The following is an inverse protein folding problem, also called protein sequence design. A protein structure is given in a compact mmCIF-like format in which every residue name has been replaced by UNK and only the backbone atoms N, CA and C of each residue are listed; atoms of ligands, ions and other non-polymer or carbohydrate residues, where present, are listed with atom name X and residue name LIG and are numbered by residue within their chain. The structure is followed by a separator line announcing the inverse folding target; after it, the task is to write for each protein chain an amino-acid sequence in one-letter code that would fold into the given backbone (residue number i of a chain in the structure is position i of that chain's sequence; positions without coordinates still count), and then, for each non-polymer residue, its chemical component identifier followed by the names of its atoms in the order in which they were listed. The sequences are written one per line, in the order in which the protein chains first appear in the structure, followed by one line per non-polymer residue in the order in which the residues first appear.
data_IF_436942711747
#
_entry.id   IF_436942711747
#
_cell.length_a   1.000
_cell.length_b   1.000
_cell.length_c   1.000
_cell.angle_alpha   90.00
_cell.angle_beta   90.00
_cell.angle_gamma   90.00
#
_symmetry.space_group_name_H-M   'P 1'
#
loop_
_entity.id
_entity.type
_entity.pdbx_description
1 polymer ?
#
# COMPACT_ATOMS: atom_id res chain seq x y z
N UNK A 1 -32.24 -46.71 -23.07
CA UNK A 1 -31.36 -45.42 -23.58
C UNK A 1 -30.63 -44.82 -22.12
N UNK A 2 -29.44 -45.19 -21.50
CA UNK A 2 -29.28 -44.95 -20.59
C UNK A 2 -27.44 -44.70 -20.42
N UNK A 3 -26.87 -45.28 -21.44
CA UNK A 3 -25.46 -45.15 -21.66
C UNK A 3 -24.78 -43.87 -22.05
N UNK A 4 -25.46 -43.00 -22.77
CA UNK A 4 -24.66 -42.11 -23.65
C UNK A 4 -24.33 -40.66 -22.15
N UNK A 5 -25.12 -40.22 -21.97
CA UNK A 5 -25.74 -39.15 -20.55
C UNK A 5 -23.93 -39.21 -19.74
N UNK A 6 -23.80 -40.17 -19.02
CA UNK A 6 -22.82 -40.63 -18.23
C UNK A 6 -21.01 -40.26 -18.91
N UNK A 7 -21.14 -40.75 -20.20
CA UNK A 7 -19.99 -40.50 -20.54
C UNK A 7 -19.66 -39.00 -20.83
N UNK A 8 -20.41 -38.59 -21.20
CA UNK A 8 -20.30 -36.75 -21.90
C UNK A 8 -20.30 -36.00 -20.43
N UNK A 9 -20.86 -35.92 -19.29
CA UNK A 9 -20.73 -35.11 -18.25
C UNK A 9 -19.18 -35.90 -17.73
N UNK A 10 -18.54 -37.26 -17.62
CA UNK A 10 -17.10 -37.23 -17.05
C UNK A 10 -15.74 -36.69 -17.82
N UNK A 11 -16.09 -36.26 -19.15
CA UNK A 11 -15.42 -35.87 -20.03
C UNK A 11 -15.60 -34.20 -19.76
N UNK A 12 -16.33 -33.59 -19.29
CA UNK A 12 -17.09 -32.18 -19.15
C UNK A 12 -16.06 -31.75 -17.59
N UNK A 13 -16.41 -32.53 -16.44
CA UNK A 13 -15.73 -32.44 -15.30
C UNK A 13 -14.32 -32.47 -15.28
N UNK A 14 -13.87 -33.72 -16.03
CA UNK A 14 -11.93 -33.81 -16.22
C UNK A 14 -11.48 -32.52 -16.99
N UNK A 15 -12.38 -31.16 -18.19
CA UNK A 15 -11.73 -30.39 -18.23
C UNK A 15 -12.10 -29.15 -17.54
N UNK A 16 -12.85 -29.04 -16.35
CA UNK A 16 -12.74 -28.46 -15.58
C UNK A 16 -12.05 -28.13 -14.17
N UNK A 17 -10.86 -28.99 -13.84
CA UNK A 17 -10.32 -29.18 -13.14
C UNK A 17 -8.61 -29.45 -13.55
N UNK A 18 -8.07 -28.89 -14.52
CA UNK A 18 -6.80 -28.44 -14.59
C UNK A 18 -6.63 -27.35 -15.60
N UNK A 19 -7.46 -26.10 -14.85
CA UNK A 19 -6.60 -24.90 -14.82
C UNK A 19 -5.19 -25.10 -13.82
N UNK A 20 -4.36 -25.87 -14.04
CA UNK A 20 -2.91 -25.49 -13.08
C UNK A 20 -2.80 -23.72 -13.34
N UNK A 21 -2.80 -23.34 -12.47
CA UNK A 21 -2.55 -21.77 -12.37
C UNK A 21 -0.73 -21.98 -12.66
N UNK A 22 -0.16 -21.59 -13.55
CA UNK A 22 1.16 -21.29 -14.21
C UNK A 22 1.84 -21.15 -12.20
N UNK A 23 2.31 -22.64 -12.52
CA UNK A 23 3.60 -22.98 -11.19
C UNK A 23 4.11 -21.77 -11.14
N UNK A 24 4.19 -20.37 -10.22
CA UNK A 24 4.40 -19.71 -10.01
C UNK A 24 6.25 -20.24 -10.00
N UNK A 25 6.97 -20.27 -10.51
CA UNK A 25 8.37 -20.42 -10.94
C UNK A 25 9.31 -19.51 -10.11
N UNK A 26 8.49 -17.97 -9.89
CA UNK A 26 9.92 -17.08 -9.83
C UNK A 26 10.02 -17.52 -8.02
N UNK A 27 11.30 -17.01 -7.56
CA UNK A 27 11.98 -17.25 -6.70
C UNK A 27 11.11 -16.69 -5.48
N UNK A 28 10.87 -17.67 -4.73
CA UNK A 28 10.10 -16.97 -3.53
C UNK A 28 10.36 -15.69 -2.47
N UNK A 29 11.95 -16.03 -2.58
CA UNK A 29 13.09 -14.51 -1.68
C UNK A 29 12.29 -13.75 -2.67
N UNK A 30 12.35 -13.26 -3.52
CA UNK A 30 12.29 -11.71 -4.37
C UNK A 30 10.35 -11.38 -4.41
N UNK A 31 9.65 -12.14 -3.59
CA UNK A 31 8.44 -11.65 -3.51
C UNK A 31 8.31 -10.53 -2.12
N UNK A 32 7.43 -9.84 -1.67
CA UNK A 32 7.01 -8.87 -1.50
C UNK A 32 5.36 -8.93 -1.08
N UNK A 33 4.79 -9.27 0.26
CA UNK A 33 3.39 -9.56 0.22
C UNK A 33 3.07 -8.04 0.47
N UNK A 34 2.06 -7.42 0.17
CA UNK A 34 1.63 -5.89 0.28
C UNK A 34 0.10 -6.08 0.55
N UNK A 35 -0.17 -4.82 1.71
CA UNK A 35 -1.59 -4.40 1.49
C UNK A 35 -1.88 -3.20 2.65
N UNK A 36 -2.33 -2.96 2.33
CA UNK A 36 -3.09 -1.51 3.02
C UNK A 36 -4.20 -0.91 3.46
N UNK A 37 -4.63 -0.02 4.37
CA UNK A 37 -6.60 0.38 4.92
C UNK A 37 -6.96 -1.18 5.30
N UNK A 38 -6.11 -1.23 6.53
CA UNK A 38 -6.68 -2.43 7.03
C UNK A 38 -7.83 -2.24 8.33
N UNK A 39 -7.45 -0.46 8.48
CA UNK A 39 -8.72 0.09 9.53
C UNK A 39 -8.62 -1.15 10.82
N UNK A 40 -7.80 -1.46 11.46
CA UNK A 40 -7.93 -2.31 12.86
C UNK A 40 -8.07 -1.59 13.96
N UNK A 41 -8.54 -0.54 13.96
CA UNK A 41 -9.03 0.38 15.20
C UNK A 41 -10.33 0.01 15.21
N UNK A 42 -11.06 0.17 13.83
CA UNK A 42 -11.92 -0.24 13.49
C UNK A 42 -12.74 -1.54 14.50
N UNK A 43 -13.70 -1.30 15.42
CA UNK A 43 -14.11 -2.70 16.28
C UNK A 43 -13.03 -3.60 16.79
N UNK A 44 -12.20 -2.89 17.17
CA UNK A 44 -10.43 -3.70 17.40
C UNK A 44 -10.26 -4.90 17.33
N UNK A 45 -10.08 -4.99 15.79
CA UNK A 45 -9.73 -6.15 15.33
C UNK A 45 -7.89 -6.15 15.32
N UNK A 46 -7.20 -5.56 15.79
CA UNK A 46 -6.14 -5.59 15.99
C UNK A 46 -5.62 -7.10 16.43
N UNK A 47 -6.46 -8.07 17.48
CA UNK A 47 -6.24 -9.17 17.40
C UNK A 47 -6.23 -10.33 17.26
N UNK A 48 -7.60 -10.07 16.15
CA UNK A 48 -8.68 -11.54 15.48
C UNK A 48 -8.66 -10.74 13.99
N UNK A 49 -7.79 -10.03 13.33
CA UNK A 49 -7.29 -10.05 12.04
C UNK A 49 -6.20 -10.42 11.46
N UNK A 50 -6.17 -11.80 10.82
CA UNK A 50 -4.92 -12.52 10.62
C UNK A 50 -5.38 -13.01 8.90
N UNK A 51 -3.74 -13.69 8.22
CA UNK A 51 -3.99 -13.39 6.83
C UNK A 51 -2.95 -14.50 6.59
N UNK A 52 -2.79 -15.35 5.61
CA UNK A 52 -1.41 -16.22 4.88
C UNK A 52 -0.17 -15.64 4.76
N UNK A 53 0.68 -16.38 4.84
CA UNK A 53 2.40 -15.53 4.86
C UNK A 53 2.46 -16.42 3.33
N UNK A 54 2.43 -15.14 2.19
CA UNK A 54 3.04 -15.54 0.79
C UNK A 54 4.22 -15.27 0.33
N UNK A 55 4.93 -14.45 0.94
CA UNK A 55 6.22 -14.21 1.04
C UNK A 55 6.87 -13.72 1.97
N UNK A 56 8.44 -13.50 2.01
CA UNK A 56 9.03 -13.32 3.53
C UNK A 56 9.36 -11.92 3.77
N UNK A 57 8.82 -10.83 2.94
CA UNK A 57 8.60 -9.57 3.30
C UNK A 57 6.93 -9.56 3.07
N UNK A 58 6.60 -8.19 3.64
CA UNK A 58 5.24 -8.08 4.23
C UNK A 58 5.67 -6.21 4.02
N UNK A 59 4.68 -5.31 3.04
CA UNK A 59 4.64 -4.25 3.06
C UNK A 59 3.57 -3.74 3.67
N UNK A 60 3.64 -3.20 4.51
CA UNK A 60 2.10 -2.15 5.26
C UNK A 60 1.88 -0.88 4.50
N UNK A 61 1.07 -0.62 3.75
CA UNK A 61 0.79 0.26 2.86
C UNK A 61 -0.29 1.50 3.42
N UNK A 62 0.12 1.91 4.85
CA UNK A 62 -0.48 2.76 5.70
C UNK A 62 -2.43 2.67 5.99
N UNK A 63 -2.65 3.03 6.80
CA UNK A 63 -4.24 2.87 7.42
C UNK A 63 -4.33 1.56 7.88
N UNK A 64 -2.86 1.07 8.72
CA UNK A 64 -3.51 -0.43 9.65
C UNK A 64 -3.93 -0.54 10.95
N UNK A 65 -3.72 1.10 11.33
CA UNK A 65 -3.66 1.37 12.78
C UNK A 65 -3.85 2.41 13.31
N UNK A 66 -4.66 3.17 14.39
CA UNK A 66 -3.95 4.84 14.96
C UNK A 66 -3.71 4.53 15.91
N UNK A 67 -1.96 5.45 15.95
CA UNK A 67 -0.97 5.41 16.72
C UNK A 67 -1.60 5.93 18.33
N UNK A 68 -2.39 6.72 18.35
CA UNK A 68 -3.17 6.39 20.01
C UNK A 68 -3.53 5.08 20.34
N UNK A 69 -3.97 4.38 19.24
CA UNK A 69 -4.22 2.99 20.30
C UNK A 69 -2.98 2.19 20.05
N UNK A 70 -1.67 2.59 20.79
CA UNK A 70 -0.34 2.02 20.81
C UNK A 70 -0.57 0.21 20.94
N UNK A 71 -0.87 -0.07 22.39
CA UNK A 71 -0.53 -1.35 22.40
C UNK A 71 -1.03 -2.05 21.12
N UNK A 72 -2.45 -1.94 21.31
CA UNK A 72 -2.98 -2.54 19.65
C UNK A 72 -2.47 -2.60 18.26
N UNK A 73 -1.76 -1.67 18.37
CA UNK A 73 -0.71 -1.89 16.41
C UNK A 73 0.18 -2.12 16.88
N UNK A 74 1.08 -2.11 18.43
CA UNK A 74 2.14 -2.85 18.35
C UNK A 74 2.05 -4.75 18.38
N UNK A 75 1.02 -4.84 19.13
CA UNK A 75 0.47 -6.33 19.15
C UNK A 75 0.11 -7.09 17.93
N UNK A 76 -0.24 -6.07 16.99
CA UNK A 76 -0.39 -6.70 15.54
C UNK A 76 1.16 -6.74 15.04
N UNK A 77 1.74 -5.91 15.01
CA UNK A 77 2.71 -5.72 14.24
C UNK A 77 3.77 -7.29 14.60
N UNK A 78 4.22 -7.11 16.43
CA UNK A 78 4.56 -8.26 16.86
C UNK A 78 4.35 -9.76 16.24
N UNK A 79 3.53 -9.91 15.74
CA UNK A 79 2.75 -11.05 15.31
C UNK A 79 3.33 -11.32 14.04
N UNK A 80 3.25 -10.15 13.20
CA UNK A 80 4.15 -9.83 11.48
C UNK A 80 5.59 -9.97 12.01
N UNK A 81 6.22 -9.54 12.18
CA UNK A 81 7.89 -9.47 12.31
C UNK A 81 8.13 -10.80 12.74
N UNK A 82 7.45 -11.77 13.87
CA UNK A 82 7.76 -13.27 14.18
C UNK A 82 7.33 -14.02 12.79
N UNK A 83 6.40 -14.01 11.94
CA UNK A 83 6.39 -14.71 10.72
C UNK A 83 6.91 -14.02 9.41
N UNK A 84 6.95 -12.92 9.25
CA UNK A 84 8.03 -12.26 8.19
C UNK A 84 9.54 -11.94 8.56
N UNK A 85 10.38 -12.18 7.56
CA UNK A 85 12.02 -11.72 7.79
C UNK A 85 11.94 -10.34 8.09
N UNK A 86 11.43 -9.22 7.05
CA UNK A 86 10.95 -8.07 7.66
C UNK A 86 9.63 -7.30 6.89
N UNK A 87 9.01 -6.53 7.99
CA UNK A 87 8.17 -5.85 7.72
C UNK A 87 8.13 -4.58 7.45
N UNK A 88 7.90 -3.66 6.39
CA UNK A 88 7.92 -2.17 6.21
C UNK A 88 6.44 -2.04 6.42
N UNK A 89 7.08 -0.68 6.88
CA UNK A 89 5.38 0.38 7.84
C UNK A 89 5.42 1.58 7.01
N UNK A 90 4.46 2.21 6.26
CA UNK A 90 4.61 3.55 6.35
C UNK A 90 3.11 3.85 6.59
N UNK A 91 3.38 5.04 7.01
CA UNK A 91 1.96 6.01 7.78
C UNK A 91 0.65 5.97 6.96
N UNK A 92 0.00 6.02 7.21
CA UNK A 92 -1.26 6.47 5.93
C UNK A 92 -2.40 7.10 6.97
N UNK A 93 -3.17 8.11 6.79
CA UNK A 93 -3.83 9.43 7.68
C UNK A 93 -4.95 8.89 8.88
N UNK A 94 -4.93 7.94 9.04
CA UNK A 94 -5.77 7.49 9.83
C UNK A 94 -4.55 6.78 11.36
N UNK A 95 -3.35 6.78 11.36
CA UNK A 95 -1.90 6.89 11.68
C UNK A 95 -2.34 8.06 13.01
N UNK A 96 -2.17 9.21 12.21
CA UNK A 96 -2.36 10.29 12.54
C UNK A 96 -3.34 10.87 13.47
N UNK A 97 -4.72 9.81 13.20
CA UNK A 97 -6.18 10.23 14.00
C UNK A 97 -6.29 10.74 15.53
N UNK A 98 -6.73 11.69 16.17
CA UNK A 98 -6.36 12.03 17.52
C UNK A 98 -5.24 12.27 17.98
N UNK A 99 -4.01 12.87 17.28
CA UNK A 99 -2.53 13.39 17.72
C UNK A 99 -2.56 14.81 16.63
N UNK A 100 -1.12 15.41 16.85
CA UNK A 100 -0.78 16.21 15.60
C UNK A 100 0.12 15.31 15.14
N UNK A 101 0.33 16.05 13.91
CA UNK A 101 1.59 15.64 12.89
C UNK A 101 3.15 14.71 13.65
N UNK A 102 3.44 15.92 14.62
CA UNK A 102 4.61 16.10 15.13
C UNK A 102 4.65 14.78 16.23
N UNK A 103 3.49 14.75 17.12
CA UNK A 103 3.14 14.00 17.52
C UNK A 103 3.20 11.98 17.18
N UNK A 104 2.67 12.04 16.32
CA UNK A 104 2.52 11.30 15.67
C UNK A 104 3.87 10.60 14.87
N UNK A 105 4.19 11.18 14.15
CA UNK A 105 5.58 10.77 13.43
C UNK A 105 6.58 10.71 14.96
N UNK A 106 6.85 11.55 16.01
CA UNK A 106 7.35 10.79 17.16
C UNK A 106 6.82 9.32 17.88
N UNK A 107 5.97 8.83 17.63
CA UNK A 107 5.20 8.17 18.06
C UNK A 107 5.56 6.47 17.30
N UNK A 108 5.38 7.20 16.15
CA UNK A 108 5.95 5.99 14.89
C UNK A 108 7.40 5.43 15.18
N UNK A 109 8.26 6.63 15.42
CA UNK A 109 9.45 6.56 15.55
C UNK A 109 9.96 5.53 17.22
N UNK A 110 8.75 5.77 17.91
CA UNK A 110 9.55 4.97 18.90
C UNK A 110 8.72 3.48 18.99
N UNK A 111 7.45 3.87 17.63
CA UNK A 111 6.95 2.25 17.61
C UNK A 111 8.16 1.32 16.57
N UNK A 112 8.81 1.53 15.89
CA UNK A 112 9.83 0.95 15.08
C UNK A 112 10.73 0.49 15.89
N UNK A 113 11.13 1.14 16.65
CA UNK A 113 12.38 1.18 17.72
C UNK A 113 12.02 0.12 19.26
N UNK A 114 10.45 -0.33 19.34
CA UNK A 114 9.76 -1.29 20.51
C UNK A 114 10.65 -2.37 20.33
N UNK A 115 11.47 -2.90 20.85
CA UNK A 115 12.21 -4.02 21.14
C UNK A 115 11.53 -5.74 20.75
N UNK A 116 10.25 -5.76 21.14
CA UNK A 116 9.25 -6.38 21.14
C UNK A 116 9.25 -7.11 19.07
N UNK A 117 9.80 -6.19 18.89
CA UNK A 117 9.92 -6.50 16.88
C UNK A 117 11.06 -6.89 16.76
N UNK A 118 11.91 -6.94 17.23
CA UNK A 118 13.01 -7.85 17.55
C UNK A 118 14.08 -6.92 16.23
N UNK A 119 13.94 -5.21 15.68
CA UNK A 119 14.44 -4.78 14.48
C UNK A 119 13.95 -5.61 13.30
N UNK A 120 13.00 -5.87 13.15
CA UNK A 120 12.64 -6.65 11.64
C UNK A 120 11.13 -5.90 11.15
N UNK A 121 11.10 -4.66 12.06
CA UNK A 121 10.06 -3.45 11.26
C UNK A 121 11.15 -2.11 11.35
N UNK A 122 10.13 -1.73 9.89
CA UNK A 122 11.13 -0.60 9.68
C UNK A 122 9.83 0.20 8.81
N UNK A 123 9.81 1.21 9.74
CA UNK A 123 9.58 2.88 9.24
C UNK A 123 9.75 3.51 8.10
N UNK A 124 8.96 3.73 6.86
CA UNK A 124 9.66 4.67 5.90
C UNK A 124 8.62 5.63 6.14
N UNK A 125 9.63 7.03 6.32
CA UNK A 125 8.53 8.07 6.66
C UNK A 125 9.41 8.95 5.90
N UNK A 126 9.55 9.30 4.90
CA UNK A 126 10.53 10.00 3.97
C UNK A 126 12.08 8.34 4.17
N UNK A 127 11.92 7.89 4.07
CA UNK A 127 12.62 6.43 4.59
C UNK A 127 12.74 5.83 3.63
N UNK A 128 14.20 5.38 3.48
CA UNK A 128 14.61 4.44 2.28
C UNK A 128 15.24 3.36 2.94
N UNK A 129 14.97 1.82 2.24
CA UNK A 129 15.99 0.59 2.70
C UNK A 129 16.74 -0.03 1.63
N UNK A 130 17.30 -0.52 1.43
CA UNK A 130 18.40 -1.32 0.80
C UNK A 130 18.28 -2.44 0.77
N UNK A 131 17.52 -3.34 0.09
CA UNK A 131 17.82 -5.14 0.47
C UNK A 131 18.84 -5.79 -0.75
N UNK A 132 19.60 -6.46 -0.16
CA UNK A 132 20.63 -7.60 -1.05
C UNK A 132 19.52 -8.83 -0.71
N UNK A 133 19.54 -9.43 -1.85
CA UNK A 133 18.87 -10.78 -2.13
C UNK A 133 19.78 -11.66 -2.82
N UNK A 134 20.58 -12.92 -2.26
CA UNK A 134 21.13 -13.75 -3.03
C UNK A 134 20.71 -13.88 -4.49
N UNK A 135 19.47 -13.89 -4.90
CA UNK A 135 19.14 -14.26 -6.16
C UNK A 135 18.52 -12.48 -7.00
N UNK A 136 18.82 -11.80 -6.39
CA UNK A 136 18.75 -10.01 -6.89
C UNK A 136 19.03 -9.21 -5.74
N UNK A 137 20.16 -9.17 -5.97
CA UNK A 137 21.36 -8.34 -5.54
C UNK A 137 20.31 -6.28 -5.82
N UNK A 138 20.78 -5.45 -4.61
CA UNK A 138 20.14 -4.07 -5.22
C UNK A 138 18.79 -4.23 -5.55
N UNK A 139 17.80 -4.45 -4.23
CA UNK A 139 16.68 -3.64 -4.30
C UNK A 139 16.27 -2.32 -3.29
N UNK A 140 15.88 -1.31 -3.64
CA UNK A 140 15.58 -0.40 -2.61
C UNK A 140 13.78 0.13 -2.92
N UNK A 141 13.68 0.00 -1.29
CA UNK A 141 12.21 0.59 -0.82
C UNK A 141 12.52 1.65 -0.40
N UNK A 142 11.60 2.64 -0.91
CA UNK A 142 11.36 4.32 -0.63
C UNK A 142 10.04 4.21 -0.28
N UNK A 143 9.45 5.31 0.64
CA UNK A 143 8.55 5.31 1.65
C UNK A 143 8.51 6.82 2.41
N UNK A 144 6.75 7.19 1.57
CA UNK A 144 6.86 7.96 2.52
C UNK A 144 4.99 8.11 2.74
N UNK A 145 4.20 9.10 3.31
CA UNK A 145 2.89 9.27 3.20
C UNK A 145 2.43 9.36 1.64
N UNK A 146 2.79 10.59 0.79
CA UNK A 146 2.93 11.06 -0.24
C UNK A 146 1.36 12.14 -0.04
N UNK A 147 1.02 12.81 1.20
CA UNK A 147 0.04 13.37 0.93
C UNK A 147 -0.41 14.44 -0.33
N UNK A 148 -1.64 14.65 -0.80
CA UNK A 148 -1.84 15.21 -1.46
C UNK A 148 -1.15 16.74 -2.29
N UNK A 149 -1.78 17.00 -3.56
CA UNK A 149 -2.14 18.12 -3.62
C UNK A 149 -2.91 18.75 -3.64
N UNK A 150 -3.90 19.38 -2.85
CA UNK A 150 -5.08 20.57 -2.70
C UNK A 150 -4.70 21.27 -3.60
N UNK A 151 -5.66 22.30 -4.41
CA UNK A 151 -5.68 23.46 -4.77
C UNK A 151 -6.87 24.43 -4.48
N UNK A 152 -5.83 25.84 -4.11
CA UNK A 152 -6.22 26.54 -3.76
C UNK A 152 -8.08 26.92 -3.50
N UNK A 153 -8.33 27.28 -4.34
CA UNK A 153 -9.22 27.12 -4.81
C UNK A 153 -10.49 26.20 -4.27
N UNK A 154 -10.27 25.38 -4.10
CA UNK A 154 -10.85 24.32 -3.71
C UNK A 154 -10.20 23.90 -2.05
N UNK A 155 -9.78 24.38 -1.10
CA UNK A 155 -8.54 24.23 0.05
C UNK A 155 -9.94 24.24 1.22
N UNK A 156 -10.95 25.39 1.30
CA UNK A 156 -11.68 25.36 2.17
C UNK A 156 -12.99 24.61 2.15
N UNK A 157 -13.02 24.24 0.96
CA UNK A 157 -14.52 22.86 0.85
C UNK A 157 -13.80 21.72 1.24
N UNK A 158 -12.73 21.39 0.81
CA UNK A 158 -12.29 20.41 1.27
C UNK A 158 -11.69 20.46 2.61
N UNK A 159 -11.04 21.30 3.18
CA UNK A 159 -11.02 21.20 4.69
C UNK A 159 -11.70 21.14 5.85
N UNK A 160 -13.07 21.19 5.36
CA UNK A 160 -14.45 21.53 5.79
C UNK A 160 -15.20 20.08 5.89
N UNK A 161 -14.91 19.09 4.35
CA UNK A 161 -15.22 17.72 4.24
C UNK A 161 -14.67 16.75 4.73
N UNK A 162 -13.53 16.91 4.52
CA UNK A 162 -12.16 15.70 4.53
C UNK A 162 -11.70 15.44 5.89
N UNK A 163 -12.33 14.26 6.86
CA UNK A 163 -11.98 14.36 8.16
C UNK A 163 -10.67 14.76 8.14
N UNK A 164 -9.93 14.50 7.98
CA UNK A 164 -8.45 14.33 8.25
C UNK A 164 -8.26 15.89 9.15
N UNK A 165 -8.75 16.54 8.22
CA UNK A 165 -8.70 18.00 8.65
C UNK A 165 -9.31 18.26 9.80
N UNK A 166 -10.24 17.49 10.85
CA UNK A 166 -10.96 17.51 11.82
C UNK A 166 -10.35 16.52 13.13
N UNK A 167 -9.95 15.21 12.57
CA UNK A 167 -9.30 14.07 13.35
C UNK A 167 -8.01 14.60 13.19
N UNK A 168 -7.16 15.03 12.51
CA UNK A 168 -5.88 15.50 13.04
C UNK A 168 -5.54 17.12 13.64
N UNK A 169 -5.02 16.69 14.98
CA UNK A 169 -5.05 17.98 15.52
C UNK A 169 -4.25 19.53 15.13
N UNK A 170 -4.61 20.22 14.67
CA UNK A 170 -3.75 21.32 14.09
C UNK A 170 -3.72 21.08 12.58
N UNK A 171 -4.01 20.20 11.70
CA UNK A 171 -3.36 19.87 10.15
C UNK A 171 -4.72 20.75 9.49
N UNK A 172 -3.69 21.55 8.88
CA UNK A 172 -4.16 22.49 7.51
C UNK A 172 -4.50 21.88 6.38
N UNK A 173 -5.39 22.35 5.39
CA UNK A 173 -4.71 22.02 3.90
C UNK A 173 -3.59 22.59 3.31
N UNK A 174 -2.79 23.15 3.97
CA UNK A 174 -1.41 24.28 3.57
C UNK A 174 -0.65 23.42 3.96
N UNK A 175 -1.23 22.62 5.34
CA UNK A 175 0.14 21.98 6.03
C UNK A 175 0.20 20.82 4.97
N UNK A 176 -1.33 19.91 4.68
CA UNK A 176 -1.12 18.55 4.16
C UNK A 176 -0.06 19.10 2.46
N UNK A 177 -0.85 20.25 1.75
CA UNK A 177 -0.13 20.30 0.28
C UNK A 177 1.53 20.69 0.41
N UNK A 178 1.63 21.34 1.61
CA UNK A 178 3.31 21.45 1.79
C UNK A 178 3.82 19.59 2.27
N UNK A 179 3.32 18.97 3.27
CA UNK A 179 3.81 18.04 2.96
C UNK A 179 4.06 17.04 1.67
N UNK A 180 3.26 17.41 1.06
CA UNK A 180 3.05 16.71 -0.48
C UNK A 180 4.36 16.78 -1.11
N UNK A 181 4.29 18.04 -0.76
CA UNK A 181 5.58 18.83 -1.52
C UNK A 181 6.96 18.56 -0.80
N UNK A 182 6.99 18.66 -0.01
CA UNK A 182 8.18 18.03 1.05
C UNK A 182 8.47 16.35 0.51
N UNK A 183 7.28 15.80 0.77
CA UNK A 183 7.55 13.89 0.23
C UNK A 183 8.01 13.67 -1.61
N UNK A 184 6.85 14.48 -2.56
CA UNK A 184 7.52 14.65 -3.75
C UNK A 184 8.70 14.98 -4.04
N UNK A 185 9.82 16.27 -3.18
CA UNK A 185 10.76 16.75 -3.28
C UNK A 185 12.32 15.54 -2.88
N UNK A 186 11.66 14.84 -1.80
CA UNK A 186 12.36 13.85 -0.90
C UNK A 186 12.56 12.55 -2.26
N UNK A 187 11.23 12.32 -2.73
CA UNK A 187 11.24 11.36 -3.92
C UNK A 187 12.42 11.08 -4.96
N UNK A 188 11.94 12.33 -5.91
CA UNK A 188 12.62 12.97 -7.02
C UNK A 188 14.18 12.71 -6.45
N UNK A 189 15.01 13.45 -5.76
CA UNK A 189 15.71 13.23 -4.93
C UNK A 189 16.54 12.17 -4.72
N UNK A 190 15.96 10.72 -3.85
CA UNK A 190 16.25 10.04 -4.04
C UNK A 190 16.05 8.79 -5.77
N UNK A 191 15.09 9.40 -6.21
CA UNK A 191 15.30 8.51 -7.54
C UNK A 191 16.51 8.82 -8.56
N UNK A 192 16.48 10.54 -8.17
CA UNK A 192 17.69 11.29 -9.40
C UNK A 192 19.05 10.42 -8.13
N UNK A 193 19.58 10.44 -7.34
CA UNK A 193 20.67 9.74 -6.81
C UNK A 193 21.11 8.47 -7.37
N UNK A 194 19.67 7.54 -6.87
CA UNK A 194 19.62 6.15 -7.28
C UNK A 194 20.16 6.24 -8.55
N UNK A 195 19.54 6.77 -9.97
CA UNK A 195 20.04 6.55 -11.30
C UNK A 195 21.59 6.69 -11.43
N UNK A 196 22.03 8.10 -10.89
CA UNK A 196 23.25 8.26 -10.78
C UNK A 196 24.33 7.07 -9.93
N UNK A 197 23.95 6.32 -9.27
CA UNK A 197 24.66 5.36 -8.51
C UNK A 197 24.43 3.78 -9.51
N UNK A 198 23.51 3.58 -10.40
CA UNK A 198 23.50 2.81 -11.02
C UNK A 198 23.80 3.03 -12.27
N UNK A 199 24.16 4.10 -13.10
CA UNK A 199 24.85 4.71 -13.90
C UNK A 199 25.71 3.56 -14.61
N UNK A 200 25.55 2.95 -15.59
CA UNK A 200 26.90 2.27 -16.14
C UNK A 200 27.13 0.80 -15.68
N UNK A 201 25.35 0.18 -14.40
CA UNK A 201 25.82 -1.22 -14.14
C UNK A 201 24.76 -1.56 -15.12
N UNK A 202 25.34 -2.59 -15.49
CA UNK A 202 24.82 -4.18 -16.55
C UNK A 202 23.11 -4.23 -15.83
N UNK A 203 22.45 -4.40 -14.98
CA UNK A 203 21.22 -4.46 -14.23
C UNK A 203 21.80 -3.39 -13.17
N UNK A 204 20.18 -2.56 -13.97
CA UNK A 204 19.69 -1.47 -12.83
C UNK A 204 18.89 -2.33 -11.49
N UNK A 205 19.25 -1.43 -10.33
CA UNK A 205 18.19 -1.98 -9.61
C UNK A 205 17.24 -2.20 -9.50
N UNK A 206 16.27 -2.80 -8.50
CA UNK A 206 14.63 -2.73 -8.48
C UNK A 206 14.27 -1.39 -7.48
N UNK A 207 13.53 -0.63 -8.09
CA UNK A 207 13.04 0.38 -6.91
C UNK A 207 11.28 0.31 -6.73
N UNK A 208 11.12 -0.19 -5.67
CA UNK A 208 9.74 -0.41 -5.25
C UNK A 208 9.44 1.35 -4.07
N UNK A 209 8.16 1.79 -4.64
CA UNK A 209 8.07 3.10 -4.12
C UNK A 209 6.01 2.84 -3.41
N UNK A 210 6.67 3.03 -2.20
CA UNK A 210 5.30 2.82 -1.36
C UNK A 210 4.84 3.88 -0.55
N UNK A 211 3.61 4.50 -1.13
CA UNK A 211 2.80 5.84 -0.76
C UNK A 211 1.81 5.44 -0.19
N UNK A 212 1.31 6.23 0.64
CA UNK A 212 -0.30 6.00 0.99
C UNK A 212 -1.24 6.35 0.17
N UNK A 213 -0.86 7.38 -0.41
CA UNK A 213 -2.11 8.56 -1.22
C UNK A 213 -1.70 8.14 -2.40
N UNK A 214 -2.82 8.19 -3.24
CA UNK A 214 -2.46 7.40 -4.56
C UNK A 214 -1.54 8.48 -5.69
N UNK A 215 -0.70 7.99 -6.63
CA UNK A 215 0.52 8.50 -7.06
C UNK A 215 -0.06 8.85 -8.80
N UNK A 216 -1.38 8.63 -8.90
CA UNK A 216 -2.65 8.91 -10.11
C UNK A 216 -3.94 9.25 -9.66
N UNK A 217 -4.62 10.03 -10.60
CA UNK A 217 -5.81 10.16 -10.59
C UNK A 217 -6.85 9.20 -11.17
N UNK A 218 -6.27 8.61 -11.99
CA UNK A 218 -7.53 7.68 -13.26
C UNK A 218 -6.91 6.13 -12.62
N UNK A 219 -8.14 5.43 -12.56
CA UNK A 219 -7.59 4.26 -12.46
C UNK A 219 -7.33 4.01 -10.68
N UNK A 220 -7.13 4.53 -9.53
CA UNK A 220 -6.43 4.62 -8.83
C UNK A 220 -7.90 4.36 -7.08
N UNK A 221 -8.89 5.28 -7.83
CA UNK A 221 -10.28 5.69 -7.06
C UNK A 221 -11.49 4.57 -7.30
N UNK A 222 -12.35 4.44 -7.25
CA UNK A 222 -13.63 3.93 -7.78
C UNK A 222 -14.41 4.73 -8.68
N UNK A 223 -14.59 4.43 -10.04
CA UNK A 223 -15.03 5.40 -10.96
C UNK A 223 -16.43 6.20 -10.29
N UNK A 224 -17.11 5.90 -9.48
CA UNK A 224 -18.18 6.97 -8.74
C UNK A 224 -17.27 7.98 -7.78
N UNK A 225 -16.07 8.20 -7.84
CA UNK A 225 -15.51 9.11 -7.38
C UNK A 225 -14.71 10.63 -8.10
N UNK A 226 -14.78 9.81 -9.76
CA UNK A 226 -14.07 10.51 -10.55
C UNK A 226 -14.98 11.54 -10.76
N UNK A 227 -14.29 12.53 -10.68
CA UNK A 227 -14.61 14.18 -11.34
C UNK A 227 -15.19 14.64 -9.65
N UNK A 228 -15.19 14.10 -8.84
CA UNK A 228 -15.45 14.43 -7.28
C UNK A 228 -14.66 15.70 -6.94
N UNK A 229 -15.28 16.89 -6.20
CA UNK A 229 -14.76 18.25 -5.88
C UNK A 229 -13.46 18.01 -4.77
N UNK A 230 -13.91 16.98 -4.15
CA UNK A 230 -12.60 16.58 -3.10
C UNK A 230 -11.45 15.37 -3.79
N UNK A 231 -11.82 15.37 -4.79
CA UNK A 231 -10.43 13.61 -5.28
C UNK A 231 -9.46 13.90 -5.11
N UNK A 232 -9.08 15.68 -5.36
CA UNK A 232 -7.62 16.19 -5.03
C UNK A 232 -7.05 16.12 -3.73
N UNK A 233 -7.78 15.48 -2.83
CA UNK A 233 -7.80 15.48 -1.48
C UNK A 233 -6.71 14.02 -1.26
N UNK A 234 -7.19 13.08 -2.46
CA UNK A 234 -6.85 11.68 -2.18
C UNK A 234 -5.74 11.07 -2.66
N UNK A 235 -5.38 11.74 -4.26
CA UNK A 235 -4.91 11.66 -5.46
C UNK A 235 -3.86 12.75 -6.11
N UNK A 236 -2.92 12.42 -6.39
CA UNK A 236 -1.78 13.57 -7.41
C UNK A 236 -1.66 12.79 -8.35
N UNK A 237 -1.69 13.30 -10.03
CA UNK A 237 -1.13 12.54 -11.06
C UNK A 237 0.66 12.98 -10.64
N UNK A 238 1.48 12.15 -10.57
CA UNK A 238 2.78 11.94 -10.32
C UNK A 238 3.54 11.52 -11.22
N UNK A 239 2.74 10.47 -11.83
CA UNK A 239 3.35 9.09 -12.33
C UNK A 239 3.04 9.45 -14.25
N UNK A 240 3.26 10.61 -14.67
CA UNK A 240 3.26 11.16 -15.56
C UNK A 240 4.61 11.67 -16.01
N UNK A 241 5.34 11.99 -15.29
CA UNK A 241 6.97 12.58 -15.68
C UNK A 241 7.96 11.02 -15.81
N UNK A 242 8.88 11.48 -16.57
CA UNK A 242 10.58 10.79 -16.92
C UNK A 242 11.13 10.14 -15.37
N UNK A 243 10.69 11.63 -14.70
CA UNK A 243 11.66 11.42 -13.54
C UNK A 243 11.17 10.07 -12.41
N UNK A 244 10.02 9.36 -12.98
CA UNK A 244 9.52 8.18 -12.04
C UNK A 244 9.74 6.76 -12.93
N UNK A 245 10.54 7.06 -14.13
CA UNK A 245 10.23 5.71 -14.95
C UNK A 245 11.00 4.96 -14.51
N UNK A 246 12.08 5.11 -13.39
CA UNK A 246 13.13 4.21 -12.83
C UNK A 246 12.42 3.11 -11.88
N UNK A 247 11.46 3.80 -11.41
CA UNK A 247 9.86 2.50 -10.09
C UNK A 247 9.72 1.88 -10.84
N UNK A 248 10.02 0.50 -10.63
CA UNK A 248 9.51 -0.98 -11.13
C UNK A 248 8.01 -1.13 -10.65
N UNK A 249 8.18 -0.52 -9.28
CA UNK A 249 6.38 -0.50 -8.75
C UNK A 249 5.98 0.26 -7.26
N UNK A 250 5.37 0.64 -7.89
CA UNK A 250 4.41 1.86 -7.01
C UNK A 250 3.32 1.19 -6.17
N UNK A 251 3.43 1.11 -4.84
CA UNK A 251 2.52 0.73 -3.81
C UNK A 251 1.76 1.74 -3.37
N UNK A 252 0.49 1.70 -3.22
CA UNK A 252 -0.11 2.74 -3.09
C UNK A 252 -1.69 2.01 -1.75
N UNK A 253 -2.53 3.16 -1.36
CA UNK A 253 -3.54 3.17 -0.56
C UNK A 253 -4.53 3.83 -0.57
N UNK A 254 -5.34 3.70 0.50
CA UNK A 254 -6.32 5.56 0.82
C UNK A 254 -7.59 5.17 0.09
N UNK A 255 -8.03 4.75 -1.26
CA UNK A 255 -8.78 5.23 -2.07
C UNK A 255 -9.83 3.82 -1.52
N UNK A 256 -9.51 2.98 -1.22
CA UNK A 256 -9.85 1.89 -0.59
C UNK A 256 -10.44 0.99 -2.05
N UNK A 257 -9.52 0.95 -3.19
CA UNK A 257 -9.66 0.73 -4.34
C UNK A 257 -8.57 -0.08 -4.85
N UNK A 258 -8.64 -1.03 -4.99
CA UNK A 258 -7.73 -2.25 -5.41
C UNK A 258 -7.38 -2.15 -6.75
N UNK A 259 -6.20 -2.12 -6.79
CA UNK A 259 -5.89 -2.47 -8.91
C UNK A 259 -4.38 -2.58 -8.78
N UNK A 260 -4.37 -2.54 -10.47
CA UNK A 260 -2.94 -2.64 -10.98
C UNK A 260 -3.10 -2.42 -12.20
N UNK A 261 -2.60 -1.05 -12.42
CA UNK A 261 -2.04 -0.91 -13.75
C UNK A 261 -0.82 -0.45 -14.12
N UNK A 262 -0.28 -0.08 -15.45
CA UNK A 262 1.00 0.34 -15.73
C UNK A 262 0.91 1.83 -16.10
N UNK A 263 1.83 2.69 -15.43
CA UNK A 263 1.45 4.27 -15.96
C UNK A 263 2.29 4.23 -17.40
N UNK A 264 2.30 5.51 -17.69
CA UNK A 264 2.98 5.83 -19.05
C UNK A 264 4.29 5.46 -19.63
N UNK A 265 4.57 5.15 -18.49
CA UNK A 265 6.52 5.29 -17.83
C UNK A 265 6.65 4.21 -17.70
N UNK A 266 6.15 3.33 -17.83
CA UNK A 266 6.39 1.24 -17.29
C UNK A 266 6.50 1.16 -16.23
N UNK A 267 5.91 2.33 -14.93
CA UNK A 267 5.95 2.19 -13.89
C UNK A 267 4.47 1.20 -13.06
N UNK A 268 4.87 -0.16 -12.62
CA UNK A 268 3.25 -0.70 -12.51
C UNK A 268 3.26 -0.13 -10.59
N UNK A 269 1.93 0.69 -11.12
CA UNK A 269 1.01 0.91 -9.80
C UNK A 269 -0.41 0.02 -9.22
N UNK A 270 0.17 -0.18 -8.46
CA UNK A 270 -0.49 -1.42 -7.55
C UNK A 270 -0.89 -0.98 -5.87
N UNK A 271 -2.35 -1.58 -5.67
CA UNK A 271 -3.06 -1.36 -4.50
C UNK A 271 -3.59 -2.91 -4.10
N UNK A 272 -3.82 -3.13 -3.05
CA UNK A 272 -4.11 -4.03 -2.20
C UNK A 272 -4.64 -3.82 -0.77
N UNK A 273 -6.43 -3.17 -0.98
CA UNK A 273 -6.94 -2.05 0.21
C UNK A 273 -8.25 -2.89 0.05
N UNK A 274 -8.22 -3.21 1.85
CA UNK A 274 -9.46 -3.80 2.48
C UNK A 274 -10.25 -3.19 2.84
N UNK A 275 -9.99 -1.42 3.12
CA UNK A 275 -11.16 -0.70 3.36
C UNK A 275 -12.24 -0.80 4.71
N UNK A 276 -12.89 -0.33 4.62
CA UNK A 276 -13.40 -0.71 6.35
C UNK A 276 -14.22 -2.00 6.11
N UNK A 277 -14.22 -2.70 7.19
CA UNK A 277 -15.18 -4.03 7.51
C UNK A 277 -15.99 -3.31 8.75
N UNK A 278 -16.93 -3.87 9.24
CA UNK A 278 -17.35 -3.61 10.69
C UNK A 278 -18.50 -4.61 10.58
N UNK A 279 -18.49 -5.18 11.54
CA UNK A 279 -18.59 -6.84 12.56
C UNK A 279 -20.11 -7.04 11.99
N UNK A 280 -21.13 -6.40 11.22
CA UNK A 280 -22.52 -6.04 11.15
C UNK A 280 -22.84 -6.03 10.16
N UNK A 281 -21.98 -5.50 9.39
CA UNK A 281 -22.54 -5.15 7.70
C UNK A 281 -22.48 -6.67 6.70
N UNK A 282 -24.34 -6.59 6.74
CA UNK A 282 -24.54 -7.01 6.05
C UNK A 282 -24.73 -6.25 4.80
N UNK A 283 -23.59 -5.19 3.94
CA UNK A 283 -23.06 -5.13 3.05
C UNK A 283 -23.05 -6.30 2.04
N UNK A 284 -24.14 -6.45 0.56
CA UNK A 284 -23.90 -7.18 -0.32
C UNK A 284 -22.50 -7.72 -0.35
N UNK A 285 -22.70 -8.74 -0.74
CA UNK A 285 -20.89 -9.64 -1.38
C UNK A 285 -20.33 -8.66 -2.25
N UNK A 286 -19.01 -8.11 -2.36
CA UNK A 286 -18.20 -7.24 -2.55
C UNK A 286 -18.42 -7.02 -4.03
N UNK A 287 -19.30 -6.48 -4.73
CA UNK A 287 -20.03 -6.50 -6.32
C UNK A 287 -18.77 -5.81 -6.94
N UNK A 288 -17.75 -5.99 -6.61
CA UNK A 288 -16.59 -4.94 -7.48
C UNK A 288 -16.00 -5.90 -7.93
N UNK A 289 -15.60 -6.09 -9.36
CA UNK A 289 -14.59 -7.12 -10.73
C UNK A 289 -13.74 -7.65 -8.88
N UNK A 290 -13.21 -8.84 -9.37
CA UNK A 290 -12.07 -9.70 -8.15
C UNK A 290 -11.00 -8.62 -8.35
N UNK A 291 -10.57 -8.06 -9.86
CA UNK A 291 -9.07 -7.51 -9.59
C UNK A 291 -8.96 -6.01 -9.26
N UNK A 292 -10.21 -5.75 -8.10
CA UNK A 292 -10.91 -4.52 -7.40
C UNK A 292 -10.99 -4.90 -5.75
N UNK A 293 -11.00 -6.16 -5.59
CA UNK A 293 -11.12 -6.85 -4.66
C UNK A 293 -9.90 -6.74 -3.69
N UNK A 294 -9.77 -6.62 -1.92
CA UNK A 294 -8.91 -6.99 -1.25
C UNK A 294 -8.50 -8.65 -1.39
N UNK A 295 -7.25 -8.63 -1.66
CA UNK A 295 -6.63 -10.04 -1.55
C UNK A 295 -5.36 -10.41 -0.68
N UNK A 296 -5.90 -10.55 0.81
CA UNK A 296 -4.91 -11.16 1.34
C UNK A 296 -3.68 -11.68 1.12
N UNK A 297 -3.59 -12.14 -0.23
CA UNK A 297 -2.39 -13.28 -0.81
C UNK A 297 -1.32 -12.22 -1.71
N UNK A 298 -2.12 -11.49 -1.94
CA UNK A 298 -0.86 -10.73 -2.97
C UNK A 298 0.09 -10.06 -2.65
N UNK A 299 1.09 -10.19 -3.77
CA UNK A 299 2.40 -10.31 -3.56
C UNK A 299 2.85 -9.27 -4.81
N UNK A 300 3.93 -8.85 -4.91
CA UNK A 300 4.59 -8.10 -5.81
C UNK A 300 6.19 -8.76 -6.13
N UNK A 301 6.81 -9.03 -7.37
CA UNK A 301 7.79 -9.52 -7.46
C UNK A 301 8.67 -8.69 -8.08
N UNK A 302 10.06 -8.62 -7.32
CA UNK A 302 11.08 -7.90 -7.94
C UNK A 302 12.50 -8.95 -8.71
#
# INVERSE_FOLDING_TARGET
MTSSLAATASRLLQRLTSRVLPSDTSDPSRRFQFMSDLHLELCQQYTTFDFPVTAPYLILGGDIGRLIDHDGLLAFLQRQTARYERVFFILGNHEFHGMSYEEAVHKASQLENEPSLEGKATLLHQGRYDLDLPSKPNITILGCVLWSQIAAESADKIGMMVSDFKEIRGWSTTAHSAAHASDRSWLQSKLRRIREEDAGQAQPRDVIVVTHHAPLVKGTASPQHEGNVVSSAFATDLCVGEEWSSVKHWVFGHTHWTTELESRNGVRVVSNQRGYVFPRDKRPVDQRPVKHTFDPSRYILC
#
